data_IF_169019925108
#
_entry.id   IF_169019925108
#
_cell.length_a   1.000
_cell.length_b   1.000
_cell.length_c   1.000
_cell.angle_alpha   90.00
_cell.angle_beta   90.00
_cell.angle_gamma   90.00
#
_symmetry.space_group_name_H-M   'P 1'
#
loop_
_entity.id
_entity.type
_entity.pdbx_description
1 polymer ?
#
# COMPACT_ATOMS: atom_id res chain seq x y z
N UNK A 1 29.54 -10.17 36.91
CA UNK A 1 30.70 -10.68 36.13
C UNK A 1 29.53 -10.40 34.98
N UNK A 2 30.06 -9.29 34.22
CA UNK A 2 29.63 -8.77 32.52
C UNK A 2 30.51 -8.56 32.22
N UNK A 3 31.01 -8.85 31.08
CA UNK A 3 31.58 -8.98 29.73
C UNK A 3 31.22 -7.90 28.73
N UNK A 4 31.87 -6.89 28.64
CA UNK A 4 31.24 -5.98 27.03
C UNK A 4 31.64 -6.46 25.80
N UNK A 5 30.86 -6.56 24.96
CA UNK A 5 31.28 -6.78 23.32
C UNK A 5 31.89 -5.45 22.91
N UNK A 6 33.18 -5.82 22.32
CA UNK A 6 34.32 -4.85 21.73
C UNK A 6 33.64 -4.20 20.53
N UNK A 7 34.84 -3.23 20.08
CA UNK A 7 34.51 -2.61 18.79
C UNK A 7 35.82 -3.00 18.03
N UNK A 8 35.43 -3.32 16.89
CA UNK A 8 36.55 -3.34 15.57
C UNK A 8 36.12 -3.32 14.26
N UNK A 9 36.41 -2.03 13.93
CA UNK A 9 37.13 -1.78 12.26
C UNK A 9 36.84 -2.42 11.14
N UNK A 10 36.47 -1.21 10.25
CA UNK A 10 36.13 -1.08 8.80
C UNK A 10 37.30 -2.19 7.99
N UNK A 11 37.14 -3.16 7.22
CA UNK A 11 37.74 -3.31 6.19
C UNK A 11 37.44 -3.13 4.85
N UNK A 12 38.12 -2.09 4.01
CA UNK A 12 38.28 -1.64 2.56
C UNK A 12 39.41 -2.24 1.81
N UNK A 13 38.75 -2.73 0.71
CA UNK A 13 39.81 -2.51 -0.30
C UNK A 13 38.90 -3.30 -2.00
N UNK A 14 38.89 -2.34 -2.90
CA UNK A 14 39.53 -2.97 -4.37
C UNK A 14 39.86 -4.12 -4.75
N UNK A 15 38.95 -4.75 -5.65
CA UNK A 15 39.24 -5.54 -6.85
C UNK A 15 38.01 -5.47 -7.85
N UNK A 16 39.13 -5.49 -9.37
CA UNK A 16 38.00 -5.05 -10.48
C UNK A 16 37.79 -6.19 -11.00
N UNK A 17 36.76 -6.02 -11.69
CA UNK A 17 36.59 -6.57 -13.39
C UNK A 17 36.27 -6.08 -14.23
N UNK A 18 36.66 -6.14 -15.05
CA UNK A 18 36.76 -5.34 -16.74
C UNK A 18 35.95 -6.25 -17.43
N UNK A 19 35.01 -5.89 -18.02
CA UNK A 19 34.81 -6.81 -19.46
C UNK A 19 33.33 -6.29 -20.30
N UNK A 20 33.27 -5.76 -21.02
CA UNK A 20 32.66 -5.02 -21.86
C UNK A 20 31.42 -5.70 -23.18
N UNK A 21 30.40 -5.09 -23.37
CA UNK A 21 29.72 -4.44 -24.47
C UNK A 21 28.55 -4.19 -24.70
N UNK A 22 27.78 -3.26 -25.43
CA UNK A 22 26.63 -3.00 -25.30
C UNK A 22 25.81 -3.99 -26.13
N UNK A 23 24.60 -4.27 -25.97
CA UNK A 23 23.48 -4.86 -26.64
C UNK A 23 21.99 -4.09 -26.83
N UNK A 24 21.89 -3.46 -27.54
CA UNK A 24 20.45 -2.68 -27.68
C UNK A 24 19.68 -3.74 -28.35
N UNK A 25 18.38 -3.12 -27.90
CA UNK A 25 17.09 -3.66 -28.27
C UNK A 25 16.65 -4.57 -26.86
N UNK A 26 15.63 -4.03 -26.69
CA UNK A 26 14.14 -4.52 -25.52
C UNK A 26 13.69 -4.07 -24.88
N UNK A 27 12.79 -2.81 -24.83
CA UNK A 27 11.76 -2.79 -24.11
C UNK A 27 11.24 -3.61 -23.94
N UNK A 28 11.27 -4.44 -22.98
CA UNK A 28 10.48 -5.51 -22.52
C UNK A 28 9.11 -4.49 -21.67
N UNK A 29 8.10 -4.30 -22.40
CA UNK A 29 7.42 -3.36 -21.40
C UNK A 29 6.68 -4.80 -20.52
N UNK A 30 7.06 -4.25 -19.00
CA UNK A 30 6.75 -5.49 -17.84
C UNK A 30 5.27 -4.92 -17.99
N UNK A 31 4.44 -6.06 -18.17
CA UNK A 31 3.42 -5.72 -18.25
C UNK A 31 2.29 -5.34 -16.94
N UNK A 32 2.32 -4.47 -17.08
CA UNK A 32 1.54 -3.90 -16.12
C UNK A 32 0.09 -4.58 -16.16
N UNK A 33 0.02 -5.89 -15.42
CA UNK A 33 -1.16 -6.16 -15.04
C UNK A 33 -2.00 -5.40 -14.92
N UNK A 34 -3.21 -5.48 -16.38
CA UNK A 34 -4.55 -4.48 -15.86
C UNK A 34 -5.34 -5.10 -15.06
N UNK A 35 -5.08 -5.56 -13.64
CA UNK A 35 -5.33 -6.89 -12.78
C UNK A 35 -5.43 -5.96 -11.98
N UNK A 36 -7.28 -5.70 -11.46
CA UNK A 36 -7.80 -4.85 -10.13
C UNK A 36 -7.33 -6.03 -9.13
N UNK A 37 -7.12 -5.11 -7.74
CA UNK A 37 -7.08 -5.57 -6.59
C UNK A 37 -7.69 -7.13 -6.19
N UNK A 38 -6.83 -7.69 -5.74
CA UNK A 38 -7.17 -8.78 -5.19
C UNK A 38 -7.94 -9.16 -3.77
N UNK A 39 -9.18 -9.15 -4.18
CA UNK A 39 -9.95 -9.18 -3.20
C UNK A 39 -10.46 -10.89 -2.61
N UNK A 40 -11.01 -11.01 -1.36
CA UNK A 40 -11.95 -12.74 -1.26
C UNK A 40 -12.91 -12.19 -0.77
N UNK A 41 -14.09 -13.09 -0.83
CA UNK A 41 -15.78 -13.10 -1.53
C UNK A 41 -16.00 -13.59 -0.57
N UNK A 42 -15.54 -14.42 0.26
CA UNK A 42 -16.00 -15.46 1.26
C UNK A 42 -15.52 -15.17 3.09
N UNK A 43 -15.09 -13.87 3.25
CA UNK A 43 -15.08 -13.43 4.59
C UNK A 43 -16.11 -12.57 5.01
N UNK A 44 -16.80 -12.35 4.02
CA UNK A 44 -17.82 -11.04 4.43
C UNK A 44 -17.14 -9.80 4.32
N UNK A 45 -16.63 -9.48 4.15
CA UNK A 45 -16.11 -7.79 3.49
C UNK A 45 -16.00 -8.11 1.80
N UNK A 46 -16.47 -6.58 1.26
CA UNK A 46 -16.67 -6.18 0.74
C UNK A 46 -14.90 -5.77 -0.57
N UNK A 47 -14.21 -5.22 0.40
CA UNK A 47 -13.20 -4.80 0.40
C UNK A 47 -11.47 -5.60 0.64
N UNK A 48 -10.64 -5.11 0.21
CA UNK A 48 -9.50 -6.35 0.54
C UNK A 48 -9.06 -6.52 2.07
N UNK A 49 -8.56 -7.57 2.84
CA UNK A 49 -8.22 -7.73 3.62
C UNK A 49 -7.57 -6.86 4.55
N UNK A 50 -6.73 -5.54 3.73
CA UNK A 50 -6.30 -4.99 4.35
C UNK A 50 -6.78 -3.20 4.11
N UNK A 51 -7.94 -3.93 3.30
CA UNK A 51 -8.77 -2.24 3.31
C UNK A 51 -9.79 -2.62 4.42
N UNK A 52 -10.68 -1.12 4.05
CA UNK A 52 -12.18 -0.10 4.84
C UNK A 52 -12.70 -0.05 3.56
N UNK A 53 -14.28 -0.32 3.54
CA UNK A 53 -14.88 0.49 3.37
C UNK A 53 -15.14 2.16 3.50
N UNK A 54 -15.23 2.80 2.50
CA UNK A 54 -15.53 4.22 3.03
C UNK A 54 -16.18 5.00 1.98
N UNK A 55 -17.25 5.82 2.20
CA UNK A 55 -17.44 6.91 1.12
C UNK A 55 -17.66 5.55 -0.27
N UNK A 56 -18.06 4.66 -0.17
CA UNK A 56 -18.46 3.42 -1.72
C UNK A 56 -17.09 3.49 -2.35
N UNK A 57 -15.78 3.91 -1.52
CA UNK A 57 -14.49 2.63 -2.35
C UNK A 57 -13.60 2.36 -1.36
N UNK A 58 -13.23 1.30 -1.62
CA UNK A 58 -11.73 0.58 -0.68
C UNK A 58 -10.69 1.42 -0.29
N UNK A 59 -10.51 1.53 0.65
CA UNK A 59 -9.31 2.15 0.87
C UNK A 59 -8.74 1.71 1.78
N UNK A 60 -6.66 1.59 1.80
CA UNK A 60 -6.41 0.89 3.16
C UNK A 60 -6.71 1.50 5.30
N UNK A 61 -6.71 0.45 5.14
CA UNK A 61 -7.16 0.67 6.57
C UNK A 61 -6.43 1.62 7.73
N UNK A 62 -6.96 2.72 7.61
CA UNK A 62 -6.71 3.47 9.32
C UNK A 62 -5.89 2.93 10.20
N UNK A 63 -6.34 1.50 10.81
CA UNK A 63 -5.14 0.62 11.64
C UNK A 63 -4.07 0.31 10.76
N UNK A 64 -3.73 0.26 10.03
CA UNK A 64 -2.40 -0.58 9.40
C UNK A 64 -1.72 1.43 8.49
N UNK A 65 -2.45 2.00 7.91
CA UNK A 65 -1.47 3.62 7.95
C UNK A 65 -1.04 3.92 9.35
N UNK A 66 -1.47 3.91 9.98
CA UNK A 66 -1.60 4.34 11.37
C UNK A 66 -0.32 4.23 12.35
N UNK A 67 -0.64 2.51 12.14
CA UNK A 67 0.50 1.42 12.90
C UNK A 67 -0.51 1.59 14.44
N UNK A 68 -1.83 1.50 14.29
CA UNK A 68 -2.93 1.15 14.91
C UNK A 68 -3.26 2.24 15.80
N UNK A 69 -2.93 3.68 15.68
CA UNK A 69 -2.93 5.25 16.51
C UNK A 69 -3.65 5.44 16.28
N UNK A 70 -4.45 5.74 15.38
CA UNK A 70 -6.02 6.50 14.49
C UNK A 70 -6.69 5.30 13.60
N UNK A 71 -7.30 4.37 13.93
CA UNK A 71 -7.95 3.02 13.48
C UNK A 71 -9.41 3.52 12.68
N UNK A 72 -9.80 4.70 13.05
CA UNK A 72 -11.23 5.63 12.88
C UNK A 72 -10.90 6.15 11.34
N UNK A 73 -11.45 5.63 10.53
CA UNK A 73 -11.42 6.57 9.03
C UNK A 73 -12.40 8.00 8.92
N UNK A 74 -11.88 9.45 8.81
CA UNK A 74 -12.86 10.41 9.48
C UNK A 74 -13.23 10.55 7.70
N UNK A 75 -11.45 10.79 6.64
CA UNK A 75 -12.06 11.21 5.49
C UNK A 75 -11.13 10.99 4.82
N UNK A 76 -11.27 10.95 2.80
CA UNK A 76 -9.81 10.02 1.99
C UNK A 76 -9.00 10.33 2.70
N UNK A 77 -8.11 11.53 3.43
CA UNK A 77 -6.78 12.04 3.80
C UNK A 77 -6.58 11.56 5.56
N UNK A 78 -7.50 11.53 5.95
CA UNK A 78 -7.50 11.47 7.30
C UNK A 78 -8.28 9.86 8.57
N UNK A 79 -7.24 10.17 9.47
CA UNK A 79 -7.87 9.26 10.45
C UNK A 79 -7.85 9.34 11.81
N UNK A 80 -9.02 8.93 12.48
CA UNK A 80 -9.18 9.78 13.77
C UNK A 80 -8.92 8.33 15.00
N UNK A 81 -8.39 8.72 16.13
CA UNK A 81 -8.25 7.88 17.48
C UNK A 81 -9.47 7.55 17.95
N UNK A 82 -10.74 8.06 18.40
CA UNK A 82 -11.91 8.18 18.41
C UNK A 82 -12.87 9.17 18.16
N UNK A 83 -13.73 9.22 18.57
CA UNK A 83 -14.92 9.86 17.96
C UNK A 83 -15.33 11.20 19.49
N UNK A 84 -16.01 12.48 18.93
CA UNK A 84 -15.56 12.93 17.77
C UNK A 84 -13.83 13.17 17.19
N UNK A 85 -14.28 12.86 15.32
CA UNK A 85 -13.31 13.07 15.20
C UNK A 85 -12.83 14.88 14.52
N UNK A 86 -12.64 15.01 14.12
CA UNK A 86 -11.95 16.23 13.37
C UNK A 86 -11.08 17.43 14.67
N UNK A 87 -10.66 16.43 15.44
CA UNK A 87 -9.83 17.91 16.66
C UNK A 87 -8.46 17.51 15.94
N UNK A 88 -7.76 18.50 16.31
CA UNK A 88 -6.11 18.60 16.28
C UNK A 88 -5.49 17.66 16.91
N UNK A 89 -5.92 17.19 17.99
CA UNK A 89 -5.32 16.40 18.76
C UNK A 89 -5.56 14.89 18.47
N UNK A 90 -6.52 14.47 17.68
CA UNK A 90 -7.42 13.31 18.00
C UNK A 90 -7.60 13.04 16.28
N UNK A 91 -6.56 13.52 15.49
CA UNK A 91 -6.66 13.43 13.99
C UNK A 91 -5.31 13.26 13.49
N UNK A 92 -4.79 12.26 12.68
CA UNK A 92 -3.46 12.08 12.07
C UNK A 92 -4.44 12.66 10.43
N UNK A 93 -3.74 13.29 9.35
CA UNK A 93 -4.32 13.62 8.03
C UNK A 93 -2.76 13.72 7.28
N UNK A 94 -2.33 13.12 6.38
CA UNK A 94 -1.59 13.24 5.16
C UNK A 94 -2.09 12.51 3.43
N UNK A 95 -2.21 14.33 2.86
CA UNK A 95 -1.98 14.35 1.92
C UNK A 95 -1.15 13.80 0.47
N UNK A 96 0.05 13.88 1.13
CA UNK A 96 0.89 13.23 0.39
C UNK A 96 1.45 14.24 -1.04
N UNK A 97 2.27 13.84 -1.78
CA UNK A 97 3.09 14.90 -2.68
C UNK A 97 2.04 15.31 -3.73
N UNK A 98 1.15 14.13 -4.34
CA UNK A 98 0.17 14.25 -5.61
C UNK A 98 -0.96 14.76 -4.52
N UNK A 99 -1.98 15.57 -5.77
CA UNK A 99 -3.28 16.06 -5.53
C UNK A 99 -3.95 14.72 -5.27
N UNK A 100 -4.43 13.57 -5.79
CA UNK A 100 -5.12 12.41 -5.74
C UNK A 100 -4.00 11.49 -5.53
N UNK A 101 -4.54 10.02 -4.69
CA UNK A 101 -4.51 8.96 -4.57
C UNK A 101 -2.60 8.94 -4.25
N UNK A 102 -2.37 9.62 -2.79
CA UNK A 102 -1.67 9.44 -2.15
C UNK A 102 -1.74 10.16 -0.81
N UNK A 103 -0.71 9.46 0.43
CA UNK A 103 -0.95 9.98 1.64
C UNK A 103 -1.85 8.75 2.37
N UNK A 104 -3.07 9.46 3.04
CA UNK A 104 -3.89 8.37 3.50
C UNK A 104 -4.89 7.91 2.17
N UNK A 105 -4.83 8.59 1.19
CA UNK A 105 -6.10 8.34 -0.14
C UNK A 105 -5.69 7.39 -0.90
N UNK A 106 -5.73 6.21 -0.43
CA UNK A 106 -4.47 5.00 -1.19
C UNK A 106 -5.15 4.01 -0.78
N UNK A 107 -5.30 2.80 -2.45
CA UNK A 107 -5.66 1.34 -1.74
C UNK A 107 -4.49 0.36 -0.62
N UNK A 108 -4.95 -0.57 -0.58
CA UNK A 108 -4.25 -1.64 0.67
C UNK A 108 -3.07 -2.16 -0.05
N UNK A 109 -2.85 -2.03 -1.84
CA UNK A 109 -1.73 -2.46 -2.32
C UNK A 109 -0.99 -1.13 -2.87
N UNK A 110 -1.35 0.07 -2.48
CA UNK A 110 -0.93 1.40 -3.05
C UNK A 110 -1.25 2.01 -4.37
N UNK A 111 -1.88 2.87 -4.46
CA UNK A 111 -2.38 3.28 -5.65
C UNK A 111 -3.97 3.76 -5.53
N UNK A 112 -4.62 4.27 -6.59
CA UNK A 112 -5.90 5.20 -6.03
C UNK A 112 -7.07 3.84 -5.12
N UNK A 113 -7.78 4.62 -4.45
CA UNK A 113 -9.17 3.76 -4.19
C UNK A 113 -9.90 3.13 -5.02
N UNK A 114 -10.27 2.20 -4.78
CA UNK A 114 -11.41 1.59 -5.88
C UNK A 114 -12.73 1.33 -5.23
N UNK A 115 -13.73 0.88 -6.43
CA UNK A 115 -15.04 0.41 -5.70
C UNK A 115 -14.75 -1.03 -5.39
N UNK A 116 -15.33 -1.26 -4.79
CA UNK A 116 -16.03 -2.59 -4.03
C UNK A 116 -15.99 -3.39 -5.80
N UNK A 117 -15.34 -5.02 -5.98
CA UNK A 117 -15.88 -6.01 -6.49
C UNK A 117 -15.17 -5.53 -7.68
N UNK A 118 -13.89 -5.37 -7.30
CA UNK A 118 -12.66 -5.85 -8.37
C UNK A 118 -12.60 -7.42 -8.08
N UNK A 119 -11.94 -7.98 -9.42
CA UNK A 119 -12.40 -9.78 -9.21
C UNK A 119 -11.19 -10.20 -8.39
N UNK A 120 -11.67 -11.29 -8.21
CA UNK A 120 -10.61 -12.15 -7.11
C UNK A 120 -9.65 -12.78 -8.06
N UNK A 121 -8.48 -13.37 -7.34
CA UNK A 121 -7.38 -13.87 -8.10
C UNK A 121 -7.49 -15.21 -9.03
N UNK A 122 -8.87 -15.69 -8.39
CA UNK A 122 -8.97 -17.16 -9.18
C UNK A 122 -10.18 -16.72 -9.98
N UNK A 123 -10.84 -15.54 -10.01
CA UNK A 123 -12.04 -15.05 -10.64
C UNK A 123 -11.53 -14.58 -12.19
N UNK A 124 -12.29 -14.63 -13.54
CA UNK A 124 -11.74 -14.31 -14.55
C UNK A 124 -13.19 -12.25 -14.56
N UNK A 125 -12.55 -11.66 -14.98
CA UNK A 125 -13.11 -10.48 -15.56
C UNK A 125 -13.91 -10.65 -16.49
N UNK A 126 -15.23 -11.04 -17.17
CA UNK A 126 -15.69 -11.18 -18.20
C UNK A 126 -17.35 -10.03 -17.96
N UNK A 127 -17.39 -9.49 -18.72
CA UNK A 127 -18.29 -8.61 -18.92
C UNK A 127 -18.29 -7.35 -17.75
N UNK A 128 -17.48 -6.93 -17.01
CA UNK A 128 -17.71 -6.67 -15.75
C UNK A 128 -18.17 -7.20 -14.31
N UNK A 129 -18.15 -8.86 -14.87
CA UNK A 129 -19.19 -9.07 -13.23
C UNK A 129 -17.74 -10.73 -13.56
N UNK A 130 -17.34 -10.88 -12.79
CA UNK A 130 -16.71 -12.00 -11.78
C UNK A 130 -16.51 -13.31 -12.00
N UNK A 131 -15.92 -14.13 -12.81
CA UNK A 131 -16.12 -15.95 -12.78
C UNK A 131 -15.57 -16.91 -12.20
#
# INVERSE_FOLDING_TARGET
VAPAPEQFDAVSRHGGWAGSSPGAGGSSVASRSLLKPVEPMHDGNVCLGNEELFEGLCYHKCVLLTLGKEPIRSSPWSCCREHPCLKPTNEAASVGKKFFCSGYDVSGTGGCPHKPGACLTDEELYWGICY
#
